data_IF_012457281129
#
_entry.id   IF_012457281129
#
_cell.length_a   1.000
_cell.length_b   1.000
_cell.length_c   1.000
_cell.angle_alpha   90.00
_cell.angle_beta   90.00
_cell.angle_gamma   90.00
#
_symmetry.space_group_name_H-M   'P 1'
#
loop_
_entity.id
_entity.type
_entity.pdbx_description
1 polymer ?
#
# COMPACT_ATOMS: atom_id res chain seq x y z
N UNK A 1 -54.63 -26.52 -38.70
CA UNK A 1 -53.88 -25.16 -38.17
C UNK A 1 -53.14 -25.93 -36.78
N UNK A 2 -53.39 -26.43 -36.36
CA UNK A 2 -52.82 -26.47 -35.01
C UNK A 2 -51.49 -27.41 -34.99
N UNK A 3 -51.43 -28.50 -35.80
CA UNK A 3 -50.46 -29.24 -35.96
C UNK A 3 -48.86 -28.68 -36.09
N UNK A 4 -49.04 -27.56 -37.10
CA UNK A 4 -47.92 -26.55 -37.69
C UNK A 4 -47.34 -25.48 -36.50
N UNK A 5 -48.02 -25.24 -35.59
CA UNK A 5 -48.14 -24.51 -34.62
C UNK A 5 -47.08 -25.49 -32.99
N UNK A 6 -47.55 -26.67 -33.39
CA UNK A 6 -47.09 -27.91 -32.04
C UNK A 6 -45.87 -27.97 -32.85
N UNK A 7 -45.53 -28.01 -34.03
CA UNK A 7 -43.99 -28.55 -34.43
C UNK A 7 -43.29 -27.39 -34.34
N UNK A 8 -43.67 -26.25 -34.57
CA UNK A 8 -42.88 -24.79 -34.15
C UNK A 8 -42.17 -24.67 -32.80
N UNK A 9 -43.16 -25.39 -31.94
CA UNK A 9 -42.85 -24.95 -30.33
C UNK A 9 -42.08 -26.24 -29.95
N UNK A 10 -41.99 -27.38 -30.46
CA UNK A 10 -41.17 -28.17 -30.32
C UNK A 10 -39.23 -28.11 -31.27
N UNK A 11 -39.53 -27.51 -32.58
CA UNK A 11 -38.66 -27.23 -33.00
C UNK A 11 -37.85 -26.32 -31.98
N UNK A 12 -38.58 -25.18 -31.54
CA UNK A 12 -37.51 -23.90 -31.10
C UNK A 12 -37.08 -24.51 -29.47
N UNK A 13 -37.88 -25.49 -28.94
CA UNK A 13 -37.55 -26.22 -27.52
C UNK A 13 -36.33 -27.13 -27.84
N UNK A 14 -35.89 -27.95 -29.23
CA UNK A 14 -34.81 -28.18 -28.99
C UNK A 14 -33.61 -27.31 -29.82
N UNK A 15 -33.87 -26.40 -30.29
CA UNK A 15 -32.98 -25.58 -30.88
C UNK A 15 -32.25 -25.13 -29.52
N UNK A 16 -32.99 -24.51 -28.60
CA UNK A 16 -32.38 -24.24 -27.28
C UNK A 16 -31.25 -25.38 -26.37
N UNK A 17 -32.37 -26.30 -26.47
CA UNK A 17 -31.36 -27.89 -26.13
C UNK A 17 -30.42 -27.86 -26.23
N UNK A 18 -29.99 -27.84 -28.01
CA UNK A 18 -29.06 -27.90 -28.51
C UNK A 18 -28.28 -27.09 -28.60
N UNK A 19 -28.33 -25.70 -28.60
CA UNK A 19 -27.32 -24.88 -28.53
C UNK A 19 -26.56 -25.27 -26.74
N UNK A 20 -27.68 -25.13 -25.59
CA UNK A 20 -26.63 -25.19 -24.51
C UNK A 20 -25.87 -26.68 -24.30
N UNK A 21 -26.32 -27.86 -24.96
CA UNK A 21 -25.51 -28.93 -24.92
C UNK A 21 -23.94 -28.55 -26.08
N UNK A 22 -23.88 -27.46 -26.87
CA UNK A 22 -23.02 -26.86 -27.49
C UNK A 22 -21.80 -26.68 -26.64
N UNK A 23 -22.73 -25.30 -26.05
CA UNK A 23 -21.87 -24.74 -25.01
C UNK A 23 -21.23 -25.23 -24.04
N UNK A 24 -21.73 -26.39 -23.40
CA UNK A 24 -21.07 -27.45 -22.50
C UNK A 24 -20.25 -28.23 -23.46
N UNK A 25 -20.54 -28.62 -24.55
CA UNK A 25 -19.65 -29.55 -25.20
C UNK A 25 -18.11 -28.64 -25.44
N UNK A 26 -18.22 -27.12 -25.74
CA UNK A 26 -17.24 -26.02 -26.17
C UNK A 26 -16.14 -25.78 -24.94
N UNK A 27 -17.15 -25.70 -23.45
CA UNK A 27 -16.14 -25.99 -22.41
C UNK A 27 -15.65 -26.96 -21.95
N UNK A 28 -16.21 -27.96 -22.30
CA UNK A 28 -15.52 -29.31 -21.61
C UNK A 28 -14.47 -29.89 -22.45
N UNK A 29 -14.44 -28.97 -23.67
CA UNK A 29 -13.36 -29.23 -25.01
C UNK A 29 -12.02 -27.97 -24.41
N UNK A 30 -12.56 -26.70 -24.12
CA UNK A 30 -11.60 -26.34 -23.68
C UNK A 30 -10.71 -26.51 -22.46
N UNK A 31 -11.56 -27.08 -21.46
CA UNK A 31 -10.89 -27.70 -20.72
C UNK A 31 -9.71 -28.58 -20.67
N UNK A 32 -10.19 -29.15 -21.74
CA UNK A 32 -9.34 -30.36 -21.93
C UNK A 32 -8.09 -30.37 -22.97
N UNK A 33 -7.98 -29.10 -23.35
CA UNK A 33 -7.07 -28.24 -23.58
C UNK A 33 -6.18 -28.03 -23.01
N UNK A 34 -6.46 -27.43 -21.81
CA UNK A 34 -5.55 -27.30 -20.85
C UNK A 34 -4.63 -28.49 -19.36
N UNK A 35 -4.97 -29.29 -20.23
CA UNK A 35 -4.91 -30.79 -19.29
C UNK A 35 -3.71 -31.62 -19.97
N UNK A 36 -2.72 -31.37 -20.78
CA UNK A 36 -1.86 -31.61 -21.73
C UNK A 36 -0.38 -30.62 -21.31
N UNK A 37 -0.06 -31.02 -20.51
CA UNK A 37 1.11 -30.69 -20.05
C UNK A 37 2.56 -31.90 -20.00
N UNK A 38 3.66 -31.88 -20.74
CA UNK A 38 4.90 -32.47 -20.60
C UNK A 38 5.27 -33.12 -19.66
N UNK A 39 4.89 -34.49 -19.05
CA UNK A 39 6.26 -34.14 -18.05
C UNK A 39 7.68 -34.23 -18.32
N UNK A 40 8.15 -33.48 -17.49
CA UNK A 40 9.43 -32.97 -17.70
C UNK A 40 10.43 -34.00 -16.25
N UNK A 41 11.24 -34.77 -16.35
CA UNK A 41 12.03 -35.26 -15.31
C UNK A 41 13.02 -34.55 -15.54
N UNK A 42 13.73 -33.68 -14.23
CA UNK A 42 14.91 -33.29 -13.73
C UNK A 42 15.33 -34.39 -12.45
N UNK A 43 16.24 -34.94 -13.11
CA UNK A 43 17.51 -35.71 -11.91
C UNK A 43 18.47 -34.80 -11.79
N UNK A 44 18.65 -34.02 -10.28
CA UNK A 44 19.27 -33.71 -9.33
C UNK A 44 20.31 -34.66 -8.22
N UNK A 45 21.16 -35.58 -8.43
CA UNK A 45 21.36 -35.88 -6.88
C UNK A 45 22.29 -34.30 -6.19
N UNK A 46 22.03 -34.86 -4.76
CA UNK A 46 23.31 -33.86 -3.62
C UNK A 46 22.77 -34.20 -2.25
N UNK A 47 23.70 -34.81 -1.96
CA UNK A 47 23.37 -35.11 -0.59
C UNK A 47 23.81 -34.31 0.32
N UNK A 48 22.82 -34.20 1.59
CA UNK A 48 23.11 -34.20 3.44
C UNK A 48 23.43 -32.50 3.72
N UNK A 49 22.50 -33.13 4.96
CA UNK A 49 22.92 -32.86 6.12
C UNK A 49 21.96 -32.04 7.46
N UNK A 50 22.12 -33.04 8.38
CA UNK A 50 21.70 -32.67 9.96
C UNK A 50 20.32 -31.86 10.51
N UNK A 51 20.06 -32.70 11.18
CA UNK A 51 18.69 -32.65 12.06
C UNK A 51 19.31 -31.82 13.62
N UNK A 52 18.51 -30.29 13.77
CA UNK A 52 18.93 -29.93 15.19
C UNK A 52 16.88 -29.27 15.31
N UNK A 53 16.89 -29.59 16.04
CA UNK A 53 15.66 -29.30 17.07
C UNK A 53 15.86 -27.73 17.55
N UNK A 54 15.02 -26.71 16.84
CA UNK A 54 14.54 -25.22 17.93
C UNK A 54 13.67 -25.20 18.05
N UNK A 55 13.00 -24.71 20.05
CA UNK A 55 11.80 -24.95 20.24
C UNK A 55 11.66 -22.96 20.21
N UNK A 56 10.59 -22.96 20.62
CA UNK A 56 9.39 -21.59 20.67
C UNK A 56 10.44 -20.98 21.28
N UNK A 57 9.89 -18.84 20.58
CA UNK A 57 10.06 -18.13 21.27
C UNK A 57 8.78 -17.09 20.89
N UNK A 58 7.96 -17.03 21.30
CA UNK A 58 7.05 -15.42 21.07
C UNK A 58 7.73 -14.38 20.84
N UNK A 59 7.61 -13.19 20.31
CA UNK A 59 7.46 -12.06 20.36
C UNK A 59 6.96 -10.93 19.33
N UNK A 60 5.89 -10.18 20.06
CA UNK A 60 5.38 -9.01 18.90
C UNK A 60 6.23 -7.84 19.94
N UNK A 61 6.26 -6.96 19.07
CA UNK A 61 5.98 -5.69 19.03
C UNK A 61 4.83 -4.51 18.84
N UNK A 62 4.28 -4.24 19.67
CA UNK A 62 3.14 -3.58 19.45
C UNK A 62 3.63 -2.11 20.12
N UNK A 63 3.78 -1.15 19.24
CA UNK A 63 4.19 0.47 19.77
C UNK A 63 3.22 1.36 19.79
N UNK A 64 2.65 1.48 20.61
CA UNK A 64 1.49 2.98 20.50
C UNK A 64 2.16 3.99 21.77
N UNK A 65 2.22 4.89 21.20
CA UNK A 65 2.70 5.71 22.10
C UNK A 65 1.60 7.36 22.49
N UNK A 66 0.78 6.80 23.37
CA UNK A 66 -0.11 8.06 23.72
C UNK A 66 0.86 9.38 24.04
N UNK A 67 0.18 10.72 23.78
CA UNK A 67 0.85 11.63 24.19
C UNK A 67 0.09 12.02 25.49
N UNK A 68 0.44 12.34 26.33
CA UNK A 68 -0.13 12.92 27.68
C UNK A 68 0.77 14.46 27.76
N UNK A 69 0.58 15.30 27.48
CA UNK A 69 1.07 16.59 27.53
C UNK A 69 0.40 17.38 28.74
N UNK A 70 1.75 17.28 29.97
CA UNK A 70 1.60 19.10 30.94
C UNK A 70 2.35 19.37 30.94
N UNK A 71 2.17 20.64 30.86
CA UNK A 71 2.74 21.91 30.72
C UNK A 71 3.32 22.21 32.25
N UNK A 72 3.90 22.47 32.67
CA UNK A 72 4.55 22.79 34.19
C UNK A 72 3.99 24.98 33.80
N UNK A 73 2.93 25.13 34.38
CA UNK A 73 2.99 27.00 34.92
C UNK A 73 3.82 27.53 35.75
N UNK A 74 4.59 28.51 35.15
CA UNK A 74 5.01 29.49 35.97
C UNK A 74 4.61 29.88 37.62
N UNK A 75 5.36 30.26 38.62
CA UNK A 75 5.07 31.51 39.28
C UNK A 75 5.88 31.77 40.42
N UNK A 76 6.67 32.94 40.86
CA UNK A 76 7.50 33.37 40.95
C UNK A 76 7.26 33.99 42.77
N UNK A 77 8.19 34.20 43.49
CA UNK A 77 8.06 34.71 44.72
C UNK A 77 9.48 34.61 45.70
N UNK A 78 9.92 36.56 45.38
CA UNK A 78 10.93 36.77 46.01
C UNK A 78 10.99 36.48 47.20
N UNK A 79 12.70 36.83 48.00
CA UNK A 79 13.32 37.86 48.85
C UNK A 79 14.44 38.47 48.44
N UNK A 80 14.70 39.71 49.21
CA UNK A 80 15.55 40.90 48.78
C UNK A 80 16.93 40.82 50.28
N UNK A 81 18.01 40.68 50.12
CA UNK A 81 18.77 40.89 50.79
C UNK A 81 20.37 41.76 50.46
N UNK A 82 20.89 42.41 50.67
CA UNK A 82 21.67 43.43 50.08
C UNK A 82 23.27 42.96 50.48
N UNK A 83 24.12 43.36 50.02
CA UNK A 83 25.48 44.02 49.83
C UNK A 83 26.40 42.63 49.24
N UNK A 84 27.54 42.45 48.80
CA UNK A 84 28.63 42.95 48.48
C UNK A 84 29.03 43.53 47.20
N UNK A 85 29.92 44.17 46.91
CA UNK A 85 30.40 45.19 45.46
C UNK A 85 31.81 43.57 45.67
N UNK A 86 32.15 42.81 44.35
CA UNK A 86 32.95 42.24 43.82
C UNK A 86 33.16 42.29 42.84
N UNK A 87 34.20 42.55 41.72
CA UNK A 87 34.31 42.96 40.69
C UNK A 87 34.97 41.64 39.82
N UNK A 88 33.91 40.85 39.37
CA UNK A 88 34.80 40.12 38.74
C UNK A 88 33.61 40.18 37.10
N UNK A 89 34.74 40.91 36.13
CA UNK A 89 34.42 40.85 34.54
C UNK A 89 34.76 39.49 34.00
N UNK A 90 33.68 38.92 34.33
CA UNK A 90 33.94 37.38 33.54
C UNK A 90 33.88 37.21 32.49
N UNK A 91 34.45 37.25 31.67
CA UNK A 91 35.36 37.49 30.19
C UNK A 91 33.75 37.07 29.17
N UNK A 92 33.48 38.17 29.31
CA UNK A 92 31.85 37.86 27.65
C UNK A 92 32.59 37.53 27.16
N UNK A 93 33.88 37.44 26.31
CA UNK A 93 34.66 37.11 25.28
C UNK A 93 34.70 35.09 25.49
N UNK A 94 34.80 35.00 26.29
CA UNK A 94 34.95 33.15 27.01
C UNK A 94 33.55 32.64 27.03
N UNK A 95 32.52 33.50 27.27
CA UNK A 95 31.29 33.07 27.44
C UNK A 95 30.83 33.01 26.05
N UNK A 96 31.03 34.24 25.13
CA UNK A 96 30.79 34.00 23.50
C UNK A 96 31.80 33.21 22.39
N UNK A 97 32.62 32.78 22.93
CA UNK A 97 33.78 31.85 22.56
C UNK A 97 32.97 30.11 23.00
N UNK A 98 32.90 29.79 24.06
CA UNK A 98 31.78 28.82 24.49
C UNK A 98 31.16 28.10 24.14
N UNK A 99 30.22 29.59 23.79
CA UNK A 99 28.86 29.31 22.77
C UNK A 99 29.22 29.07 21.70
N UNK A 100 29.64 29.42 20.99
CA UNK A 100 30.61 29.05 19.37
C UNK A 100 31.19 27.53 19.04
N UNK A 101 31.74 27.49 20.34
CA UNK A 101 32.70 26.16 20.19
C UNK A 101 31.57 24.70 20.03
N UNK A 102 30.21 24.83 20.95
CA UNK A 102 29.52 24.05 21.23
C UNK A 102 28.45 23.62 19.84
N UNK A 103 29.06 24.40 19.09
CA UNK A 103 28.09 24.78 17.46
C UNK A 103 27.83 23.16 16.72
N UNK A 104 26.64 22.11 16.58
CA UNK A 104 26.54 21.14 15.75
C UNK A 104 27.09 21.36 14.63
N UNK A 105 27.36 20.45 13.81
CA UNK A 105 28.10 20.78 12.24
C UNK A 105 26.99 21.19 11.44
N UNK A 106 25.59 20.63 12.30
CA UNK A 106 24.48 21.25 11.61
C UNK A 106 24.00 22.36 11.66
N UNK A 107 24.35 23.47 13.38
CA UNK A 107 24.33 24.79 13.20
C UNK A 107 25.04 25.58 12.61
N UNK A 108 26.08 25.20 11.71
CA UNK A 108 26.74 25.80 10.68
C UNK A 108 26.59 25.78 9.78
N UNK A 109 25.54 24.90 9.03
CA UNK A 109 25.06 24.42 8.04
C UNK A 109 24.19 25.37 7.09
N UNK A 110 23.99 25.94 6.17
CA UNK A 110 23.38 26.59 5.89
C UNK A 110 22.23 26.23 5.39
N UNK A 111 20.51 26.60 6.10
CA UNK A 111 19.25 25.23 5.67
C UNK A 111 19.25 25.20 4.54
N UNK A 112 19.47 26.07 3.05
CA UNK A 112 19.76 25.50 1.67
C UNK A 112 20.31 24.02 1.75
N UNK A 113 21.29 23.90 2.37
CA UNK A 113 22.73 22.68 1.81
C UNK A 113 21.98 21.70 2.77
N UNK A 114 21.74 22.36 4.39
CA UNK A 114 21.20 20.95 5.23
C UNK A 114 20.01 20.66 4.49
N UNK A 115 18.79 21.10 3.56
CA UNK A 115 17.75 20.75 3.35
C UNK A 115 18.42 19.80 1.86
N UNK A 116 18.92 20.52 0.86
CA UNK A 116 19.77 19.94 0.03
C UNK A 116 20.02 17.92 0.38
N UNK A 117 20.91 18.19 1.57
CA UNK A 117 21.76 17.13 2.12
C UNK A 117 20.96 15.86 2.55
N UNK A 118 19.69 16.51 3.28
CA UNK A 118 18.69 15.83 3.49
C UNK A 118 17.79 15.02 2.84
N UNK A 119 17.21 15.56 1.66
CA UNK A 119 16.56 14.99 0.35
C UNK A 119 17.64 13.88 0.08
N UNK A 120 18.71 13.33 0.09
CA UNK A 120 19.40 12.23 -0.18
C UNK A 120 18.74 10.78 0.62
N UNK A 121 18.71 11.79 1.83
CA UNK A 121 18.11 10.27 3.08
C UNK A 121 17.52 9.66 2.24
N UNK A 122 17.41 8.41 2.85
CA UNK A 122 16.31 6.85 2.70
C UNK A 122 15.24 7.18 3.63
N UNK A 123 13.55 6.98 3.63
CA UNK A 123 12.71 6.93 5.13
C UNK A 123 13.72 6.42 6.36
N UNK A 124 14.29 5.26 6.38
CA UNK A 124 15.24 4.86 7.38
C UNK A 124 15.88 5.71 8.10
N UNK A 125 17.29 6.66 7.10
CA UNK A 125 17.89 7.54 7.33
C UNK A 125 17.38 8.54 8.11
N UNK A 126 16.67 9.40 7.55
CA UNK A 126 15.70 10.28 8.14
C UNK A 126 14.98 9.73 9.75
N UNK A 127 14.48 8.46 9.84
CA UNK A 127 13.66 8.49 10.96
C UNK A 127 15.10 8.16 12.17
N UNK A 128 16.08 7.56 12.10
CA UNK A 128 17.32 7.36 12.76
C UNK A 128 17.93 8.78 12.88
N UNK A 129 18.04 9.52 12.09
CA UNK A 129 18.41 10.93 12.48
C UNK A 129 17.92 11.75 13.49
N UNK A 130 16.41 11.42 13.11
CA UNK A 130 15.47 12.02 13.72
C UNK A 130 15.40 12.00 15.12
N UNK A 131 16.15 10.86 15.82
CA UNK A 131 16.25 9.73 16.91
C UNK A 131 17.68 10.32 17.97
N UNK A 132 18.39 10.87 17.24
CA UNK A 132 19.85 11.15 17.32
C UNK A 132 19.70 12.54 18.71
N UNK A 133 19.33 13.66 18.41
CA UNK A 133 19.32 15.16 18.95
C UNK A 133 18.19 15.89 18.72
N UNK A 134 18.22 17.13 19.86
CA UNK A 134 16.88 18.15 19.37
C UNK A 134 17.01 18.83 18.02
N UNK A 135 18.34 18.63 17.85
CA UNK A 135 18.78 19.88 16.40
C UNK A 135 18.30 18.73 15.19
N UNK A 136 19.02 17.42 15.16
CA UNK A 136 18.73 16.60 13.89
C UNK A 136 17.51 15.83 13.97
N UNK A 137 16.40 16.16 15.28
CA UNK A 137 14.95 16.18 15.06
C UNK A 137 14.59 16.83 14.40
N UNK A 138 14.75 18.35 14.86
CA UNK A 138 14.03 19.13 14.10
C UNK A 138 14.55 19.69 12.48
N UNK A 139 15.89 18.85 11.77
CA UNK A 139 16.31 18.98 10.72
C UNK A 139 15.50 17.57 10.20
N UNK A 140 15.61 16.57 10.34
CA UNK A 140 14.46 15.36 10.13
C UNK A 140 13.33 15.42 9.08
N UNK A 141 12.85 16.55 10.38
CA UNK A 141 11.25 16.79 10.34
C UNK A 141 10.83 18.19 9.38
N UNK A 142 12.12 18.25 8.80
CA UNK A 142 11.81 19.60 7.75
C UNK A 142 10.96 18.89 6.37
N UNK A 143 10.24 19.91 6.32
CA UNK A 143 9.09 19.22 5.24
C UNK A 143 9.59 18.94 3.82
N UNK A 144 10.46 19.82 3.89
CA UNK A 144 11.39 19.49 2.21
C UNK A 144 12.44 18.38 2.09
N UNK A 145 12.61 18.26 3.12
CA UNK A 145 13.57 16.84 3.12
C UNK A 145 12.30 15.85 2.88
N UNK A 146 11.13 15.54 3.28
CA UNK A 146 9.75 14.91 2.81
C UNK A 146 9.50 14.85 1.64
N UNK A 147 9.11 16.12 1.14
CA UNK A 147 8.69 16.11 -0.06
C UNK A 147 9.84 15.60 -1.21
N UNK A 148 11.10 15.84 -0.85
CA UNK A 148 11.44 15.15 -2.09
C UNK A 148 12.07 14.13 -1.81
N UNK A 149 11.78 13.10 -0.33
CA UNK A 149 11.92 11.97 -0.40
C UNK A 149 10.32 11.31 -1.02
N UNK A 150 9.63 11.87 -0.59
CA UNK A 150 7.95 11.30 -1.72
C UNK A 150 8.02 11.20 -3.21
N UNK A 151 8.64 12.69 -4.37
CA UNK A 151 9.17 12.51 -5.08
C UNK A 151 10.10 11.62 -5.71
N UNK A 152 10.96 11.06 -4.84
CA UNK A 152 11.96 9.85 -4.84
C UNK A 152 11.76 8.32 -4.97
N UNK A 153 10.31 8.39 -3.79
CA UNK A 153 9.99 7.25 -3.70
C UNK A 153 8.59 6.96 -4.29
N UNK A 154 7.89 7.52 -5.37
CA UNK A 154 6.27 7.29 -5.47
C UNK A 154 6.56 7.98 -6.66
N UNK A 155 6.14 8.65 -6.95
CA UNK A 155 4.69 9.89 -8.03
C UNK A 155 5.58 11.45 -8.46
N UNK A 156 5.98 11.18 -10.00
CA UNK A 156 5.84 12.96 -10.02
C UNK A 156 4.22 13.53 -10.63
N UNK A 157 2.96 12.34 -11.06
CA UNK A 157 1.78 13.19 -10.54
C UNK A 157 1.57 13.63 -9.78
N UNK A 158 1.92 14.54 -9.12
CA UNK A 158 1.56 15.12 -7.89
C UNK A 158 2.27 16.75 -7.33
N UNK A 159 3.05 17.18 -8.49
CA UNK A 159 3.63 18.36 -8.11
C UNK A 159 2.66 19.63 -7.34
N UNK A 160 1.34 19.49 -7.89
CA UNK A 160 0.32 20.43 -7.22
C UNK A 160 -0.18 20.40 -5.89
N UNK A 161 0.39 19.07 -5.32
CA UNK A 161 -0.27 19.00 -3.77
C UNK A 161 0.35 19.44 -2.67
N UNK A 162 -0.72 19.73 -1.80
CA UNK A 162 -0.27 20.88 -0.71
C UNK A 162 -1.25 19.54 1.03
N UNK A 163 0.00 18.72 1.20
CA UNK A 163 -0.77 17.84 2.17
C UNK A 163 -0.83 18.76 3.47
N UNK A 164 -1.83 18.52 4.20
CA UNK A 164 -3.29 19.39 5.11
C UNK A 164 -2.03 18.88 6.66
N UNK A 165 -1.42 18.42 6.42
CA UNK A 165 -0.43 17.63 7.83
C UNK A 165 0.89 17.50 7.59
N UNK A 166 1.58 17.93 6.21
CA UNK A 166 3.20 18.37 6.08
C UNK A 166 3.08 17.00 4.88
N UNK A 167 4.33 16.94 4.33
CA UNK A 167 4.78 15.92 3.65
C UNK A 167 5.28 14.95 4.42
N UNK A 168 5.74 14.99 6.05
CA UNK A 168 5.88 13.77 6.54
C UNK A 168 4.65 12.92 6.80
N UNK A 169 3.83 12.89 7.05
CA UNK A 169 2.31 12.55 7.29
C UNK A 169 1.67 12.01 6.21
N UNK A 170 1.65 12.78 5.04
CA UNK A 170 1.26 12.36 3.77
C UNK A 170 2.39 11.10 3.12
N UNK A 171 3.61 11.50 3.43
CA UNK A 171 4.41 10.30 3.02
C UNK A 171 3.92 8.97 3.62
N UNK A 172 3.93 8.93 5.26
CA UNK A 172 3.74 8.09 6.09
C UNK A 172 2.26 7.33 5.92
N UNK A 173 1.59 8.29 5.25
CA UNK A 173 -0.23 7.77 4.85
C UNK A 173 0.26 7.22 3.18
N UNK A 174 0.77 7.57 2.45
CA UNK A 174 0.97 6.66 1.44
C UNK A 174 1.71 5.49 1.21
N UNK A 175 3.37 5.75 2.42
CA UNK A 175 3.58 4.05 2.09
C UNK A 175 2.70 3.10 3.21
N UNK A 176 1.63 3.76 3.64
CA UNK A 176 0.94 2.86 4.59
C UNK A 176 -0.09 2.29 3.88
N UNK A 177 -0.50 2.80 2.67
CA UNK A 177 -1.59 2.73 1.43
C UNK A 177 -1.00 1.64 0.35
N UNK A 178 0.06 2.03 0.44
CA UNK A 178 1.06 0.62 -0.70
C UNK A 178 1.27 -0.73 0.17
N UNK A 179 1.80 -0.71 1.33
CA UNK A 179 1.64 -1.71 2.04
C UNK A 179 0.22 -2.49 2.04
N UNK A 180 -0.77 -1.78 2.39
CA UNK A 180 -2.20 -2.52 2.43
C UNK A 180 -2.53 -3.37 1.23
N UNK A 181 -2.22 -2.41 0.05
CA UNK A 181 -2.21 -2.70 -1.39
C UNK A 181 -1.36 -3.88 -1.73
N UNK A 182 -0.54 -4.27 -0.97
CA UNK A 182 0.65 -5.60 -1.44
C UNK A 182 -0.16 -6.37 -0.18
N UNK A 183 -0.91 -6.15 1.03
CA UNK A 183 -1.61 -7.17 1.85
C UNK A 183 -2.60 -8.01 0.71
N UNK A 184 -3.31 -7.12 0.19
CA UNK A 184 -4.20 -7.50 -0.96
C UNK A 184 -4.20 -8.55 -1.59
N UNK A 185 -3.12 -8.69 -2.47
CA UNK A 185 -2.65 -9.63 -3.33
C UNK A 185 -1.82 -10.71 -2.68
N UNK A 186 -1.49 -10.27 -1.54
CA UNK A 186 -0.87 -11.95 -0.50
C UNK A 186 -1.78 -12.60 0.29
N UNK A 187 -2.96 -12.11 0.28
CA UNK A 187 -4.45 -12.67 0.63
C UNK A 187 -5.07 -13.31 -0.47
N UNK A 188 -4.78 -12.49 -1.66
CA UNK A 188 -5.50 -13.33 -2.66
C UNK A 188 -4.28 -14.31 -3.32
N UNK A 189 -2.94 -14.33 -2.96
CA UNK A 189 -2.11 -15.21 -3.27
C UNK A 189 -2.51 -16.57 -1.88
N UNK A 190 -2.60 -16.32 -1.19
CA UNK A 190 -3.06 -17.28 -0.10
C UNK A 190 -4.35 -17.77 0.29
N UNK A 191 -5.37 -17.55 -0.67
CA UNK A 191 -6.81 -17.71 -0.81
C UNK A 191 -7.46 -17.66 -0.22
N UNK A 192 -7.43 -16.80 1.23
CA UNK A 192 -7.61 -16.69 2.55
C UNK A 192 -9.07 -16.01 2.39
N UNK A 193 -10.22 -16.40 2.66
CA UNK A 193 -11.85 -15.63 2.46
C UNK A 193 -11.87 -15.41 3.99
N UNK A 194 -10.97 -16.15 5.17
CA UNK A 194 -10.94 -15.08 6.26
C UNK A 194 -10.34 -13.68 6.29
N UNK A 195 -9.19 -13.92 6.11
CA UNK A 195 -8.38 -12.54 5.74
C UNK A 195 -9.11 -11.83 4.56
N UNK A 196 -9.56 -11.72 3.73
CA UNK A 196 -10.11 -11.03 2.36
C UNK A 196 -11.61 -10.38 3.15
N UNK A 197 -12.29 -11.52 4.24
CA UNK A 197 -13.36 -10.87 4.81
C UNK A 197 -13.37 -9.54 5.82
N UNK A 198 -12.12 -9.93 6.46
CA UNK A 198 -11.60 -8.90 7.34
C UNK A 198 -10.60 -7.85 6.56
N UNK A 199 -10.76 -7.28 5.65
CA UNK A 199 -10.04 -6.73 4.67
C UNK A 199 -10.81 -5.63 3.95
N UNK A 200 -11.90 -6.07 3.30
CA UNK A 200 -13.16 -5.12 3.29
C UNK A 200 -13.87 -4.39 4.54
N UNK A 201 -13.90 -3.50 4.14
CA UNK A 201 -15.08 -2.42 5.09
C UNK A 201 -16.50 -3.03 5.20
N UNK A 202 -17.21 -4.01 6.43
CA UNK A 202 -18.32 -3.87 6.57
C UNK A 202 -19.17 -2.88 6.36
N UNK A 203 -20.07 -2.67 5.14
CA UNK A 203 -20.63 -1.61 4.86
C UNK A 203 -21.84 -2.16 3.88
N UNK A 204 -22.92 -0.87 3.45
CA UNK A 204 -23.82 -1.73 2.26
C UNK A 204 -23.05 -1.18 1.01
N UNK A 205 -22.21 -0.22 1.14
CA UNK A 205 -22.01 0.56 0.07
C UNK A 205 -20.88 0.42 -0.71
N UNK A 206 -20.15 -1.02 0.19
CA UNK A 206 -18.52 -1.71 -1.01
C UNK A 206 -18.90 -2.06 -2.43
N UNK A 207 -18.14 -1.89 -3.00
CA UNK A 207 -18.17 -2.28 -4.46
C UNK A 207 -17.55 -2.88 -5.06
N UNK A 208 -17.48 -4.24 -5.73
CA UNK A 208 -16.55 -5.19 -6.42
C UNK A 208 -16.80 -5.34 -7.90
N UNK A 209 -16.21 -5.06 -8.82
CA UNK A 209 -16.09 -5.32 -10.10
C UNK A 209 -14.78 -6.23 -10.67
N UNK A 210 -14.74 -7.71 -10.26
CA UNK A 210 -14.13 -8.75 -10.96
C UNK A 210 -13.81 -8.69 -12.18
N UNK A 211 -12.59 -9.19 -13.09
CA UNK A 211 -12.31 -9.15 -14.75
C UNK A 211 -13.58 -9.66 -15.53
N UNK A 212 -14.37 -10.42 -14.62
CA UNK A 212 -15.51 -10.73 -15.66
C UNK A 212 -16.83 -9.57 -15.69
N UNK A 213 -16.56 -8.45 -15.18
CA UNK A 213 -17.40 -7.15 -15.31
C UNK A 213 -18.56 -6.68 -14.93
N UNK A 214 -19.10 -8.13 -13.68
CA UNK A 214 -20.45 -8.31 -12.58
C UNK A 214 -19.79 -7.38 -11.34
N UNK A 215 -20.57 -6.45 -11.53
CA UNK A 215 -20.83 -5.37 -10.04
C UNK A 215 -21.44 -6.31 -8.92
N UNK A 216 -20.82 -6.30 -8.08
CA UNK A 216 -21.37 -7.46 -6.98
C UNK A 216 -21.45 -5.71 -6.08
N UNK A 217 -22.57 -5.51 -5.12
CA UNK A 217 -22.89 -4.42 -4.58
C UNK A 217 -23.14 -4.76 -2.94
N UNK A 218 -22.76 -4.32 -2.09
CA UNK A 218 -22.82 -4.52 -0.13
C UNK A 218 -22.08 -5.52 0.25
N UNK A 219 -21.60 -5.35 1.17
CA UNK A 219 -20.56 -6.55 2.17
C UNK A 219 -20.44 -8.15 1.76
N UNK A 220 -22.11 -8.80 1.94
CA UNK A 220 -22.34 -10.24 1.55
C UNK A 220 -21.65 -10.28 0.50
N UNK A 221 -22.85 -9.85 -1.21
CA UNK A 221 -22.97 -9.86 -1.93
C UNK A 221 -20.83 -10.41 -2.46
N UNK A 222 -20.44 -9.16 -1.76
CA UNK A 222 -18.76 -8.99 -2.17
C UNK A 222 -17.75 -10.09 -1.24
N UNK A 223 -18.21 -10.55 -0.51
CA UNK A 223 -17.18 -11.43 0.35
C UNK A 223 -17.74 -12.98 -0.50
N UNK A 224 -19.32 -13.11 -0.86
CA UNK A 224 -19.52 -14.10 -1.86
C UNK A 224 -18.69 -14.26 -3.08
N UNK A 225 -18.60 -13.29 -3.28
CA UNK A 225 -17.97 -13.52 -4.85
C UNK A 225 -16.27 -13.61 -5.14
N UNK A 226 -15.69 -13.07 -3.74
CA UNK A 226 -14.50 -13.68 -3.47
C UNK A 226 -14.53 -15.16 -2.82
N UNK A 227 -15.23 -15.89 -2.33
CA UNK A 227 -15.30 -17.33 -2.47
C UNK A 227 -15.61 -18.07 -3.59
N UNK A 228 -16.22 -17.54 -3.92
CA UNK A 228 -16.41 -17.88 -5.71
C UNK A 228 -14.86 -18.00 -6.47
N UNK A 229 -14.40 -16.74 -6.49
CA UNK A 229 -13.21 -17.10 -6.70
C UNK A 229 -11.52 -17.72 -6.20
N UNK A 230 -12.01 -17.63 -5.39
CA UNK A 230 -10.88 -18.53 -4.78
C UNK A 230 -11.24 -19.91 -4.46
N UNK A 231 -12.11 -20.33 -5.35
CA UNK A 231 -12.46 -21.59 -5.06
C UNK A 231 -12.36 -22.35 -6.68
N UNK A 232 -12.09 -21.51 -7.47
CA UNK A 232 -11.71 -21.63 -8.86
C UNK A 232 -10.35 -21.23 -9.18
N UNK A 233 -9.84 -20.07 -8.81
CA UNK A 233 -7.90 -19.50 -9.18
C UNK A 233 -7.25 -19.55 -7.75
N UNK A 234 -7.06 -20.80 -7.68
CA UNK A 234 -6.19 -21.27 -6.71
C UNK A 234 -4.50 -21.38 -6.78
N UNK A 235 -4.15 -20.53 -6.30
CA UNK A 235 -2.41 -19.41 -6.47
C UNK A 235 -2.23 -18.45 -7.37
N UNK A 236 -3.01 -18.07 -7.78
CA UNK A 236 -2.89 -16.80 -8.65
C UNK A 236 -0.96 -16.01 -7.75
N UNK A 237 -0.31 -15.95 -8.41
CA UNK A 237 1.14 -14.93 -8.42
C UNK A 237 0.64 -13.85 -9.73
N UNK A 238 -0.03 -12.64 -9.44
CA UNK A 238 0.39 -11.50 -9.92
C UNK A 238 1.69 -10.89 -9.88
N UNK A 239 2.32 -10.41 -10.95
CA UNK A 239 2.96 -9.54 -11.30
C UNK A 239 2.05 -7.73 -11.29
N UNK A 240 2.42 -7.31 -10.40
CA UNK A 240 2.13 -5.77 -10.02
C UNK A 240 2.74 -5.03 -10.46
N UNK A 241 2.55 -3.86 -11.20
CA UNK A 241 3.34 -3.32 -11.79
C UNK A 241 2.32 -1.56 -12.02
N UNK A 242 3.23 -0.10 -12.31
CA UNK A 242 2.81 0.57 -11.96
C UNK A 242 1.54 1.10 -11.40
N UNK A 243 2.47 0.88 -10.01
CA UNK A 243 1.25 1.18 -9.06
C UNK A 243 1.40 2.66 -8.34
N UNK A 244 0.59 3.33 -8.65
CA UNK A 244 -0.05 4.60 -8.04
C UNK A 244 -0.70 5.00 -7.20
N UNK A 245 -0.22 5.79 -6.14
CA UNK A 245 -1.37 5.56 -4.74
C UNK A 245 -1.64 7.18 -4.38
N UNK A 246 -2.71 7.88 -4.43
CA UNK A 246 -3.40 8.99 -3.94
C UNK A 246 -4.00 8.58 -2.69
N UNK A 247 -3.41 9.61 -1.75
CA UNK A 247 -3.99 9.92 -0.37
C UNK A 247 -4.65 11.44 -0.46
N UNK A 248 -5.94 11.26 0.38
CA UNK A 248 -6.96 12.44 0.59
C UNK A 248 -7.59 12.21 2.00
N UNK A 249 -6.66 12.75 3.29
CA UNK A 249 -7.59 12.44 4.40
C UNK A 249 -7.47 11.05 4.66
N UNK A 250 -8.78 10.88 5.06
CA UNK A 250 -9.27 9.56 5.31
C UNK A 250 -9.59 8.32 4.38
N UNK A 251 -9.43 8.60 2.93
CA UNK A 251 -9.47 8.35 1.77
C UNK A 251 -8.58 7.98 1.10
N UNK A 252 -8.01 6.52 0.51
CA UNK A 252 -7.16 6.85 -0.62
C UNK A 252 -7.31 6.05 -2.01
N UNK A 253 -6.68 5.97 -3.13
CA UNK A 253 -7.01 5.41 -4.45
C UNK A 253 -5.54 4.21 -4.68
N UNK A 254 -5.94 3.37 -5.35
CA UNK A 254 -4.49 2.93 -5.87
C UNK A 254 -4.44 2.31 -6.82
N UNK A 255 -3.79 2.60 -8.22
CA UNK A 255 -4.26 2.41 -9.18
C UNK A 255 -3.05 1.84 -10.08
N UNK A 256 -3.29 0.42 -10.86
CA UNK A 256 -1.77 -0.27 -11.20
C UNK A 256 -2.36 -1.16 -12.02
N UNK A 257 -0.92 -2.33 -12.70
CA UNK A 257 -1.39 -2.60 -13.82
C UNK A 257 -0.66 -4.07 -13.16
N UNK A 258 -2.01 -5.23 -13.69
CA UNK A 258 -1.16 -6.81 -12.87
C UNK A 258 -1.45 -7.83 -14.04
N UNK A 259 -0.13 -8.55 -14.02
CA UNK A 259 -0.10 -9.81 -14.96
C UNK A 259 -0.33 -10.86 -14.52
N UNK A 260 -0.56 -11.98 -14.96
CA UNK A 260 -1.02 -13.17 -14.01
C UNK A 260 -0.40 -14.16 -15.38
N UNK A 261 0.86 -14.77 -15.15
CA UNK A 261 1.65 -15.55 -15.96
C UNK A 261 1.88 -14.84 -17.20
N UNK A 262 3.24 -15.14 -18.06
CA UNK A 262 3.10 -14.25 -19.48
C UNK A 262 2.10 -14.57 -21.10
N UNK A 263 1.33 -15.44 -20.83
CA UNK A 263 0.43 -15.88 -21.63
C UNK A 263 -1.14 -15.30 -21.21
N UNK A 264 -1.35 -15.29 -19.95
CA UNK A 264 -2.92 -14.81 -19.50
C UNK A 264 -3.91 -13.69 -19.20
N UNK A 265 -3.19 -12.40 -19.49
CA UNK A 265 -3.96 -11.62 -19.77
C UNK A 265 -2.83 -10.48 -19.05
N UNK A 266 -2.98 -9.25 -19.03
CA UNK A 266 -3.16 -8.09 -18.22
C UNK A 266 -4.20 -7.75 -17.61
N UNK A 267 -4.38 -6.56 -16.60
CA UNK A 267 -5.87 -6.31 -16.08
C UNK A 267 -5.46 -4.66 -15.29
N UNK A 268 -5.88 -3.66 -15.94
CA UNK A 268 -6.02 -2.57 -14.94
C UNK A 268 -6.50 -2.53 -13.68
N UNK A 269 -6.09 -2.15 -12.58
CA UNK A 269 -7.05 -2.54 -11.18
C UNK A 269 -6.97 -0.85 -10.55
N UNK A 270 -8.12 -0.86 -9.69
CA UNK A 270 -8.26 0.71 -9.05
C UNK A 270 -8.99 -0.14 -7.77
N UNK A 271 -7.76 0.12 -6.59
CA UNK A 271 -8.43 -0.31 -5.21
C UNK A 271 -8.95 1.42 -4.63
N UNK A 272 -9.78 1.33 -3.98
CA UNK A 272 -10.25 2.81 -3.24
C UNK A 272 -10.25 1.88 -1.29
N UNK A 273 -10.05 2.73 -0.49
CA UNK A 273 -9.86 2.53 0.64
C UNK A 273 -10.05 3.69 1.47
N UNK A 274 -10.58 3.54 2.81
CA UNK A 274 -11.02 4.32 3.57
C UNK A 274 -10.39 4.04 5.18
N UNK A 275 -9.82 4.97 5.84
CA UNK A 275 -9.36 4.73 7.15
C UNK A 275 -10.46 5.11 8.25
N UNK A 276 -10.75 3.85 8.84
CA UNK A 276 -11.36 3.91 10.26
C UNK A 276 -10.93 3.28 10.96
N UNK A 277 -11.13 4.18 12.64
CA UNK A 277 -10.24 3.44 13.75
C UNK A 277 -8.45 2.97 13.81
N UNK A 278 -8.03 3.84 12.72
CA UNK A 278 -6.72 3.25 12.94
C UNK A 278 -6.24 2.46 11.87
N UNK A 279 -7.48 2.02 11.26
CA UNK A 279 -6.98 0.74 10.22
C UNK A 279 -7.74 1.32 8.52
N UNK A 280 -7.10 0.71 7.32
CA UNK A 280 -7.45 1.01 6.20
C UNK A 280 -8.27 -0.28 6.03
N UNK A 281 -9.16 -0.01 5.13
CA UNK A 281 -10.55 -1.31 4.50
C UNK A 281 -10.39 -0.72 3.36
N UNK A 282 -10.42 -1.87 2.37
CA UNK A 282 -11.17 -1.79 0.68
C UNK A 282 -12.45 -1.62 0.93
N UNK A 283 -12.69 -0.75 0.16
CA UNK A 283 -14.47 -0.53 -0.22
C UNK A 283 -15.02 -0.14 -1.28
N UNK A 284 -13.57 -0.15 -2.33
CA UNK A 284 -14.03 -0.32 -3.74
C UNK A 284 -12.77 -1.50 -4.42
N UNK A 285 -13.23 -2.69 -5.66
CA UNK A 285 -12.04 -3.25 -6.04
C UNK A 285 -12.61 -2.96 -7.12
N UNK A 286 -12.07 -2.55 -8.71
CA UNK A 286 -12.35 -3.01 -9.72
C UNK A 286 -11.46 -3.53 -10.73
N UNK A 287 -11.40 -4.18 -11.39
CA UNK A 287 -10.25 -4.83 -12.26
C UNK A 287 -10.79 -5.27 -13.57
N UNK A 288 -10.36 -4.78 -14.84
CA UNK A 288 -10.74 -4.69 -16.17
C UNK A 288 -9.86 -5.17 -16.45
N UNK A 289 -9.78 -6.31 -17.56
CA UNK A 289 -8.61 -7.10 -18.61
C UNK A 289 -8.66 -5.78 -19.54
N UNK A 290 -7.41 -6.03 -19.95
CA UNK A 290 -6.53 -5.09 -21.14
C UNK A 290 -6.41 -5.63 -22.03
N UNK A 291 -7.31 -5.61 -23.10
CA UNK A 291 -6.83 -6.23 -24.72
C UNK A 291 -5.50 -5.67 -25.02
N UNK A 292 -4.79 -6.82 -25.33
CA UNK A 292 -3.26 -6.99 -25.95
C UNK A 292 -3.77 -6.51 -27.18
N UNK A 293 -3.40 -5.16 -27.08
CA UNK A 293 -3.54 -3.97 -28.53
C UNK A 293 -1.91 -4.22 -29.09
N UNK A 294 -2.05 -5.22 -30.09
CA UNK A 294 -1.06 -4.62 -31.29
C UNK A 294 -1.43 -3.11 -31.02
N UNK A 295 0.15 -2.93 -30.83
CA UNK A 295 0.58 -0.81 -31.37
C UNK A 295 -0.40 -0.19 -30.90
N UNK A 296 -1.12 0.45 -29.76
CA UNK A 296 -1.47 1.65 -29.62
C UNK A 296 -0.51 2.13 -28.84
N UNK A 297 0.09 2.86 -29.56
CA UNK A 297 1.12 4.38 -28.77
C UNK A 297 0.86 4.95 -27.69
N UNK A 298 1.72 4.28 -26.78
CA UNK A 298 2.24 5.19 -25.30
C UNK A 298 1.60 6.66 -25.05
N UNK A 299 0.52 6.58 -24.96
CA UNK A 299 -0.31 8.01 -24.84
C UNK A 299 -0.08 8.42 -23.13
N UNK A 300 0.82 8.87 -23.26
CA UNK A 300 1.40 9.93 -22.01
C UNK A 300 1.29 11.07 -22.12
N UNK A 301 0.17 11.96 -22.17
CA UNK A 301 -0.36 13.23 -22.06
C UNK A 301 -0.40 13.78 -20.74
N UNK A 302 1.16 15.00 -20.91
CA UNK A 302 1.72 15.43 -19.73
C UNK A 302 1.01 16.56 -18.48
#
# INVERSE_FOLDING_TARGET
>A
MEIAYSLSIALQSHQQLITAIIITLLSLLAVRSFFKRPHHKSNVTGTATSSAKKQARETRPSSSCNHTSNSAALLNGGAAGPAEEDMVMADVSKVVAEMQSGASMMEQLVPEITTHALSYLDYPSLCRLSMTNSLMRKAANDDNAWKALYHKDFTLEQDTVTPVHGWKAYYAATRAIMNVNTDFFNIIKDGSLSSMSRFWLNADYVKCIHASGILFSGYNAVIQSWQHAFNWEQGVDFQVRDVRARVLTNMAWVTMKTYVDMDNGAFNMTNIFEFHHGRWYLVEHHSSEMLADGDIGQQIVH
#
